data_IF_566559037586
#
_entry.id   IF_566559037586
#
_cell.length_a   1.000
_cell.length_b   1.000
_cell.length_c   1.000
_cell.angle_alpha   90.00
_cell.angle_beta   90.00
_cell.angle_gamma   90.00
#
_symmetry.space_group_name_H-M   'P 1'
#
loop_
_entity.id
_entity.type
_entity.pdbx_description
1 polymer ?
#
# COMPACT_ATOMS: atom_id res chain seq x y z
N UNK A 1 5.00 13.77 28.43
CA UNK A 1 4.11 13.27 27.41
C UNK A 1 5.20 12.57 26.41
N UNK A 2 5.07 11.52 26.83
CA UNK A 2 5.95 10.53 25.67
C UNK A 2 5.19 10.31 24.51
N UNK A 3 6.56 10.78 23.48
CA UNK A 3 6.62 10.46 21.98
C UNK A 3 5.85 9.55 21.49
N UNK A 4 4.11 9.74 21.27
CA UNK A 4 3.31 8.49 20.86
C UNK A 4 4.16 7.96 19.27
N UNK A 5 4.94 8.61 18.60
CA UNK A 5 5.55 7.62 17.62
C UNK A 5 6.09 7.01 17.43
N UNK A 6 6.84 6.45 18.76
CA UNK A 6 7.41 5.00 18.85
C UNK A 6 6.86 4.04 19.37
N UNK A 7 6.55 3.20 18.64
CA UNK A 7 5.52 2.07 18.35
C UNK A 7 6.44 1.06 19.31
N UNK A 8 6.88 0.54 20.23
CA UNK A 8 7.55 -0.91 20.92
C UNK A 8 7.18 -1.53 19.77
N UNK A 9 8.60 -2.43 19.28
CA UNK A 9 8.49 -3.80 18.25
C UNK A 9 8.56 -4.76 19.34
N UNK A 10 7.97 -5.54 19.16
CA UNK A 10 7.93 -7.19 19.78
C UNK A 10 8.81 -8.12 19.49
N UNK A 11 9.73 -8.66 20.45
CA UNK A 11 11.28 -8.99 19.87
C UNK A 11 11.01 -10.58 19.54
N UNK A 12 9.61 -10.61 19.03
CA UNK A 12 8.99 -12.21 17.99
C UNK A 12 10.09 -12.45 16.90
N UNK A 13 9.61 -13.81 16.40
CA UNK A 13 10.64 -14.27 15.06
C UNK A 13 10.22 -13.02 13.54
N UNK A 14 11.08 -13.02 13.06
CA UNK A 14 11.10 -12.13 11.70
C UNK A 14 9.60 -12.56 10.99
N UNK A 15 9.35 -11.46 10.58
CA UNK A 15 7.58 -11.28 9.66
C UNK A 15 7.10 -12.20 10.76
N UNK A 16 6.64 -12.02 11.92
CA UNK A 16 5.62 -12.62 13.06
C UNK A 16 4.65 -11.81 12.96
N UNK A 17 4.99 -10.28 12.87
CA UNK A 17 4.42 -8.85 12.72
C UNK A 17 4.71 -8.10 11.81
N UNK A 18 3.58 -7.28 11.28
CA UNK A 18 4.18 -6.41 10.07
C UNK A 18 3.24 -5.34 10.73
N UNK A 19 3.53 -4.35 9.98
CA UNK A 19 3.21 -2.94 10.32
C UNK A 19 2.72 -2.35 9.49
N UNK A 20 0.84 -1.84 9.52
CA UNK A 20 0.32 -1.16 8.30
C UNK A 20 0.42 0.26 9.02
N UNK A 21 0.46 1.40 7.76
CA UNK A 21 0.56 2.62 7.52
C UNK A 21 -0.93 2.99 8.63
N UNK A 22 -1.24 4.07 8.97
CA UNK A 22 -2.31 5.09 9.78
C UNK A 22 -3.33 4.95 8.28
N UNK A 23 -2.90 5.58 7.26
CA UNK A 23 -3.37 5.27 6.12
C UNK A 23 -3.91 4.15 5.24
N UNK A 24 -3.58 3.07 5.63
CA UNK A 24 -3.70 1.78 4.67
C UNK A 24 -4.90 1.30 6.07
N UNK A 25 -4.61 1.66 7.20
CA UNK A 25 -6.06 0.83 8.65
C UNK A 25 -7.40 1.86 8.22
N UNK A 26 -7.30 2.73 8.01
CA UNK A 26 -8.45 3.84 7.03
C UNK A 26 -8.93 3.38 6.01
N UNK A 27 -8.20 3.52 4.86
CA UNK A 27 -8.37 3.04 3.71
C UNK A 27 -7.46 1.92 2.78
N UNK A 28 -7.64 0.98 2.20
CA UNK A 28 -6.61 -0.11 1.91
C UNK A 28 -7.25 0.09 -0.28
N UNK A 29 -6.20 -0.10 -0.64
CA UNK A 29 -6.09 -0.87 -1.71
C UNK A 29 -7.79 -1.59 -2.16
N UNK A 30 -8.25 -1.71 -3.78
CA UNK A 30 -9.44 -2.84 -4.02
C UNK A 30 -8.86 -4.19 -3.57
N UNK A 31 -10.02 -4.70 -2.53
CA UNK A 31 -9.98 -6.17 -2.95
C UNK A 31 -10.15 -7.37 -3.61
N UNK A 32 -10.70 -7.12 -4.82
CA UNK A 32 -11.41 -7.34 -5.82
C UNK A 32 -11.10 -6.34 -7.11
N UNK A 33 -10.91 -6.41 -8.47
CA UNK A 33 -10.78 -6.23 -9.35
C UNK A 33 -11.66 -5.28 -9.18
N UNK A 34 -11.72 -3.95 -9.71
CA UNK A 34 -12.71 -2.60 -9.78
C UNK A 34 -13.51 -3.09 -11.29
N UNK A 35 -15.13 -2.82 -10.77
CA UNK A 35 -15.96 -3.12 -12.34
C UNK A 35 -15.54 -2.57 -13.71
N UNK A 36 -15.77 -2.60 -14.40
CA UNK A 36 -15.87 -1.85 -16.04
C UNK A 36 -14.72 -1.42 -16.25
N UNK A 37 -13.27 -1.98 -15.81
CA UNK A 37 -12.49 -1.57 -16.37
C UNK A 37 -11.81 0.22 -15.24
N UNK A 38 -12.60 0.26 -14.35
CA UNK A 38 -12.22 1.47 -13.64
C UNK A 38 -10.59 1.82 -13.13
N UNK A 39 -9.88 3.10 -13.69
CA UNK A 39 -9.09 3.18 -13.18
C UNK A 39 -9.02 4.51 -12.21
N UNK A 40 -9.92 4.52 -11.87
CA UNK A 40 -9.55 4.99 -10.53
C UNK A 40 -10.62 4.47 -9.33
N UNK A 41 -10.40 4.73 -8.04
CA UNK A 41 -11.45 4.54 -6.93
C UNK A 41 -10.83 5.20 -5.61
N UNK A 42 -12.19 5.61 -5.52
CA UNK A 42 -12.43 7.01 -4.30
C UNK A 42 -12.42 6.12 -3.29
N UNK A 43 -12.05 6.38 -1.95
CA UNK A 43 -11.95 5.98 -0.51
C UNK A 43 -12.73 7.09 0.03
N UNK A 44 -13.50 7.00 1.03
CA UNK A 44 -13.48 7.82 2.25
C UNK A 44 -13.60 6.94 3.46
N UNK A 45 -13.08 7.97 4.65
CA UNK A 45 -13.50 7.54 5.96
C UNK A 45 -12.84 8.88 7.21
N UNK A 46 -14.29 9.34 7.13
CA UNK A 46 -14.52 10.51 7.42
C UNK A 46 -14.05 11.94 7.17
N UNK A 47 -13.38 12.52 8.05
CA UNK A 47 -12.28 13.46 6.74
C UNK A 47 -11.39 13.19 5.73
N UNK A 48 -11.06 11.84 5.64
CA UNK A 48 -9.62 11.16 5.08
C UNK A 48 -10.37 11.09 3.20
N UNK A 49 -9.71 11.03 2.49
CA UNK A 49 -10.33 10.93 1.21
C UNK A 49 -9.24 10.35 0.36
N UNK A 50 -9.23 9.18 -0.41
CA UNK A 50 -8.17 8.88 -0.81
C UNK A 50 -8.58 8.33 -2.08
N UNK A 51 -7.61 8.91 -3.67
CA UNK A 51 -8.45 8.31 -4.57
C UNK A 51 -6.44 7.76 -4.87
N UNK A 52 -6.93 6.55 -5.41
CA UNK A 52 -6.14 5.48 -5.86
C UNK A 52 -6.49 5.59 -7.77
N UNK A 53 -5.30 5.94 -8.01
CA UNK A 53 -4.94 6.13 -9.65
C UNK A 53 -4.42 5.43 -10.65
N UNK A 54 -4.90 4.17 -10.93
CA UNK A 54 -4.49 3.33 -12.11
C UNK A 54 -3.62 4.01 -12.67
N UNK A 55 -2.28 3.64 -13.39
CA UNK A 55 -1.78 3.84 -14.54
C UNK A 55 -2.34 3.07 -15.56
N UNK A 56 -1.21 2.67 -16.35
CA UNK A 56 -1.53 2.47 -17.99
C UNK A 56 -2.46 0.87 -18.15
N UNK A 57 -1.80 0.62 -16.81
CA UNK A 57 -2.02 -1.40 -16.53
C UNK A 57 -3.32 -1.32 -15.81
N UNK A 58 -4.12 0.01 -15.75
CA UNK A 58 -5.09 -0.34 -14.67
C UNK A 58 -4.75 -0.21 -13.08
N UNK A 59 -5.97 -0.39 -12.31
CA UNK A 59 -5.55 -0.28 -11.06
C UNK A 59 -5.28 -1.41 -10.31
N UNK A 60 -3.92 -1.26 -8.93
CA UNK A 60 -3.82 -2.71 -8.67
C UNK A 60 -4.99 -3.31 -7.64
N UNK A 61 -4.91 -4.13 -7.40
CA UNK A 61 -6.45 -4.56 -6.65
C UNK A 61 -5.80 -6.56 -5.66
N UNK A 62 -6.97 -7.08 -4.73
CA UNK A 62 -6.07 -8.45 -4.23
C UNK A 62 -5.42 -8.32 -2.95
N UNK A 63 -4.79 -9.47 -3.27
CA UNK A 63 -3.96 -9.62 -1.62
C UNK A 63 -2.33 -9.31 -1.89
N UNK A 64 -2.09 -9.29 -3.06
CA UNK A 64 -0.29 -9.19 -3.24
C UNK A 64 0.03 -7.97 -3.20
N UNK A 65 -0.37 -6.72 -3.72
CA UNK A 65 -0.24 -5.32 -3.71
C UNK A 65 -0.05 -4.73 -2.04
N UNK A 66 -1.55 -5.43 -0.88
CA UNK A 66 -1.76 -4.72 0.23
C UNK A 66 -0.64 -5.78 1.02
N UNK A 67 -0.46 -6.74 0.73
CA UNK A 67 0.86 -7.29 0.96
C UNK A 67 1.97 -6.62 0.87
N UNK A 68 2.81 -6.03 -0.02
CA UNK A 68 3.68 -5.48 -0.46
C UNK A 68 3.53 -4.16 0.12
N UNK A 69 2.58 -3.43 0.14
CA UNK A 69 2.42 -2.12 0.86
C UNK A 69 2.83 -2.68 2.30
N UNK A 70 1.98 -3.26 2.99
CA UNK A 70 2.57 -3.91 4.66
C UNK A 70 3.96 -4.39 4.65
N UNK A 71 4.56 -5.18 3.13
CA UNK A 71 6.30 -4.99 3.65
C UNK A 71 6.68 -4.18 3.75
N UNK A 72 6.48 -3.01 2.72
CA UNK A 72 7.38 -1.67 2.71
C UNK A 72 7.52 -0.67 3.82
N UNK A 73 6.17 -0.73 4.54
CA UNK A 73 5.69 -0.17 6.06
C UNK A 73 6.40 -0.70 6.98
N UNK A 74 6.69 -2.52 7.09
CA UNK A 74 7.68 -2.62 7.80
C UNK A 74 9.24 -2.83 7.64
N UNK A 75 9.40 -2.75 6.61
CA UNK A 75 11.24 -2.33 6.25
C UNK A 75 11.25 -0.90 6.84
N UNK A 76 10.64 -0.25 6.37
CA UNK A 76 10.59 1.47 6.77
C UNK A 76 10.68 1.49 8.24
N UNK A 77 10.03 0.77 8.48
CA UNK A 77 9.41 1.30 10.65
C UNK A 77 10.49 0.58 11.52
N UNK A 78 10.98 -0.81 10.97
CA UNK A 78 12.01 -1.63 11.49
C UNK A 78 13.67 -1.21 11.18
N UNK A 79 13.86 0.03 10.38
CA UNK A 79 15.13 0.41 10.01
C UNK A 79 16.04 -0.76 9.39
N UNK A 80 15.34 -1.37 8.59
CA UNK A 80 15.87 -3.22 7.31
C UNK A 80 16.93 -2.57 7.14
N UNK A 81 17.79 -3.13 6.64
CA UNK A 81 19.08 -2.91 6.12
C UNK A 81 18.51 -2.42 4.59
N UNK A 82 17.84 -3.59 3.70
CA UNK A 82 17.06 -3.60 2.56
C UNK A 82 16.47 -2.42 2.39
N UNK A 83 16.00 -1.03 3.38
CA UNK A 83 15.73 0.55 3.08
C UNK A 83 17.08 1.48 3.63
N UNK A 84 17.04 2.14 2.75
CA UNK A 84 18.04 3.46 2.99
C UNK A 84 17.26 4.76 2.89
N UNK A 85 17.40 5.40 4.03
CA UNK A 85 16.46 6.35 4.25
C UNK A 85 16.72 7.92 3.52
N UNK A 86 17.97 7.48 3.01
CA UNK A 86 18.93 8.49 2.42
C UNK A 86 18.13 8.86 1.08
N UNK A 87 18.46 7.97 0.33
CA UNK A 87 17.75 7.75 -1.12
C UNK A 87 15.97 7.46 -1.20
N UNK A 88 15.60 6.93 -0.28
CA UNK A 88 14.08 6.35 0.15
C UNK A 88 14.08 5.30 -0.91
N UNK A 89 15.28 4.78 -1.46
CA UNK A 89 15.21 3.44 -2.17
C UNK A 89 14.92 2.06 -1.04
N UNK A 90 14.07 1.28 -1.55
CA UNK A 90 13.89 -0.33 -0.89
C UNK A 90 14.45 -0.98 -2.22
N UNK A 91 15.30 -1.89 -1.47
CA UNK A 91 16.37 -3.02 -2.36
C UNK A 91 14.88 -4.14 -1.87
N UNK A 92 14.34 -5.06 -3.02
CA UNK A 92 14.02 -6.15 -2.80
C UNK A 92 14.42 -7.31 -3.13
N UNK A 93 15.81 -7.54 -2.89
CA UNK A 93 16.72 -8.82 -3.57
C UNK A 93 17.22 -8.73 -5.15
N UNK A 94 18.16 -9.78 -5.42
CA UNK A 94 18.27 -9.96 -6.38
C UNK A 94 17.27 -9.93 -8.05
N UNK A 95 16.31 -11.01 -7.44
CA UNK A 95 15.18 -11.51 -7.99
C UNK A 95 14.07 -11.22 -7.62
N UNK A 96 12.79 -11.30 -8.40
CA UNK A 96 11.63 -11.35 -8.48
C UNK A 96 10.88 -12.36 -7.24
N UNK A 97 12.15 -13.33 -7.23
CA UNK A 97 11.51 -14.74 -7.23
C UNK A 97 12.11 -14.58 -5.49
N UNK A 98 12.88 -13.85 -5.09
CA UNK A 98 13.52 -14.00 -3.76
C UNK A 98 12.37 -13.18 -3.21
N UNK A 99 12.26 -11.90 -3.29
CA UNK A 99 11.20 -11.20 -3.18
C UNK A 99 9.93 -12.22 -2.09
N UNK A 100 9.36 -12.79 -3.60
CA UNK A 100 8.32 -13.45 -3.17
C UNK A 100 8.68 -14.18 -2.05
N UNK A 101 9.90 -14.83 -2.37
CA UNK A 101 9.77 -15.83 -0.35
C UNK A 101 10.02 -14.82 0.37
N UNK A 102 10.80 -13.95 0.42
CA UNK A 102 10.70 -13.04 1.70
C UNK A 102 9.72 -12.62 2.71
N UNK A 103 8.48 -12.60 1.28
CA UNK A 103 6.91 -12.51 1.97
C UNK A 103 6.34 -13.58 1.82
N UNK A 104 6.72 -14.78 2.11
CA UNK A 104 6.11 -15.98 1.94
C UNK A 104 4.98 -16.77 1.10
N UNK A 105 5.40 -16.02 -0.10
CA UNK A 105 4.24 -16.22 -1.04
C UNK A 105 4.87 -17.52 -1.77
N UNK A 106 3.79 -18.77 -2.10
CA UNK A 106 3.86 -19.79 -2.62
C UNK A 106 4.42 -19.47 -4.18
N UNK A 107 5.62 -20.28 -5.22
CA UNK A 107 5.78 -19.71 -6.72
C UNK A 107 5.03 -20.82 -7.01
N UNK A 108 4.29 -20.51 -7.29
CA UNK A 108 3.51 -21.37 -8.85
C UNK A 108 3.05 -20.95 -10.54
N UNK A 109 3.60 -21.57 -11.33
CA UNK A 109 3.98 -20.69 -12.65
C UNK A 109 2.21 -19.73 -12.68
N UNK A 110 1.54 -20.07 -12.88
CA UNK A 110 -0.33 -19.72 -12.98
C UNK A 110 -0.09 -18.37 -12.20
N UNK A 111 0.29 -18.59 -10.26
CA UNK A 111 0.23 -17.51 -9.52
C UNK A 111 1.54 -16.24 -9.82
N UNK A 112 3.08 -16.83 -10.28
CA UNK A 112 3.78 -15.78 -10.70
C UNK A 112 2.90 -14.87 -11.38
N UNK A 113 2.55 -14.57 -12.90
CA UNK A 113 1.65 -14.12 -13.40
C UNK A 113 1.25 -13.44 -13.07
N UNK A 114 -0.18 -13.59 -12.07
CA UNK A 114 -1.09 -12.48 -11.62
C UNK A 114 -0.49 -11.70 -10.54
N UNK A 115 1.01 -12.18 -9.50
CA UNK A 115 1.41 -11.76 -8.43
C UNK A 115 2.06 -10.44 -9.71
N UNK A 116 3.29 -10.61 -10.45
CA UNK A 116 4.02 -10.18 -11.31
C UNK A 116 2.92 -9.00 -11.81
N UNK A 117 1.64 -9.21 -12.67
CA UNK A 117 0.86 -7.91 -12.91
C UNK A 117 0.38 -6.90 -11.90
N UNK A 118 0.13 -8.10 -10.76
CA UNK A 118 -0.52 -6.54 -9.97
C UNK A 118 0.33 -5.72 -8.98
N UNK A 119 1.89 -6.33 -8.87
CA UNK A 119 2.73 -5.41 -8.71
C UNK A 119 3.28 -4.33 -9.69
N UNK A 120 3.17 -4.59 -10.91
CA UNK A 120 3.47 -3.88 -12.09
C UNK A 120 2.20 -2.66 -12.06
N UNK A 121 1.17 -3.08 -11.83
CA UNK A 121 -0.24 -1.95 -11.58
C UNK A 121 -0.08 -1.43 -10.45
N UNK A 122 0.47 -1.77 -9.18
CA UNK A 122 0.86 -1.30 -7.82
C UNK A 122 2.12 0.17 -8.13
N UNK A 123 3.43 -0.15 -8.71
CA UNK A 123 4.03 0.51 -9.13
C UNK A 123 3.46 1.57 -9.87
N UNK A 124 2.93 1.09 -11.09
CA UNK A 124 2.13 2.61 -11.96
C UNK A 124 1.29 3.10 -10.83
N UNK A 125 0.76 3.32 -9.92
CA UNK A 125 -0.82 3.40 -8.75
C UNK A 125 0.30 4.58 -8.15
N UNK A 126 -1.02 5.86 -8.55
CA UNK A 126 -0.80 7.03 -7.78
C UNK A 126 -1.47 7.26 -6.56
N UNK A 127 -0.92 7.81 -5.30
CA UNK A 127 -2.31 7.99 -4.37
C UNK A 127 -2.10 9.30 -4.60
N UNK A 128 -3.35 10.12 -4.11
CA UNK A 128 -3.95 11.31 -3.78
C UNK A 128 -5.00 11.21 -2.87
N UNK A 129 -4.07 11.87 -1.37
CA UNK A 129 -4.74 11.89 -0.41
C UNK A 129 -5.19 13.44 0.35
N UNK A 130 -6.02 13.41 0.62
CA UNK A 130 -6.79 14.60 0.89
C UNK A 130 -7.52 14.17 2.50
N UNK A 131 -7.28 15.18 3.43
CA UNK A 131 -7.46 15.22 4.70
C UNK A 131 -8.02 16.65 5.36
N UNK A 132 -9.62 16.97 4.76
CA UNK A 132 -10.50 17.92 4.90
C UNK A 132 -10.96 17.96 6.14
N UNK A 133 -10.49 18.77 7.42
CA UNK A 133 -11.28 18.56 8.40
C UNK A 133 -12.15 20.21 8.61
N UNK A 134 -12.32 20.76 7.12
CA UNK A 134 -13.28 21.64 6.78
C UNK A 134 -14.82 20.99 7.12
N UNK A 135 -15.70 22.11 7.38
CA UNK A 135 -17.12 22.10 7.65
C UNK A 135 -17.62 22.60 6.31
N UNK A 136 -18.52 21.36 5.48
CA UNK A 136 -18.93 21.67 3.87
C UNK A 136 -19.59 22.81 4.24
N UNK A 137 -19.60 23.67 3.84
CA UNK A 137 -20.64 25.13 3.30
C UNK A 137 -20.74 24.59 1.83
N UNK A 138 -21.87 23.92 1.77
CA UNK A 138 -22.42 23.66 0.63
C UNK A 138 -23.13 25.07 -0.09
N UNK A 139 -22.44 25.57 -0.73
CA UNK A 139 -22.83 26.94 -1.51
C UNK A 139 -22.79 26.21 -2.55
N UNK A 140 -24.44 25.92 -2.44
CA UNK A 140 -25.44 25.62 -3.75
C UNK A 140 -25.10 26.85 -5.07
N UNK A 141 -24.45 26.23 -5.80
CA UNK A 141 -24.58 27.21 -7.07
C UNK A 141 -26.23 27.08 -7.51
N UNK A 142 -26.80 28.51 -7.27
CA UNK A 142 -27.87 28.51 -8.17
C UNK A 142 -27.89 29.27 -9.13
N UNK A 143 -28.30 28.48 -10.01
CA UNK A 143 -28.37 28.74 -11.47
C UNK A 143 -30.18 29.07 -12.12
#
# INVERSE_FOLDING_TARGET
>A
MNDSTELEVPDDPWMSHAFISKLMTQVSLPYRKPKDGAKEVIRRNGSLTVEFHGGTAGLPYGKYPRLFEMYACTMVKTGDPSFDPASRILNLGTTFREFLRLINVPIGGQQMRNIKQQLERLFKCTYSVDNSTEIKTEIKNVL
#
